data_IF_925198840487
#
_entry.id   IF_925198840487
#
_cell.length_a   1.000
_cell.length_b   1.000
_cell.length_c   1.000
_cell.angle_alpha   90.00
_cell.angle_beta   90.00
_cell.angle_gamma   90.00
#
_symmetry.space_group_name_H-M   'P 1'
#
loop_
_entity.id
_entity.type
_entity.pdbx_description
1 polymer ?
#
# COMPACT_ATOMS: atom_id res chain seq x y z
N UNK A 1 55.88 28.58 19.95
CA UNK A 1 54.17 28.81 19.18
C UNK A 1 53.03 28.17 20.68
N UNK A 2 52.79 29.25 21.38
CA UNK A 2 52.44 28.73 22.72
C UNK A 2 50.76 28.55 22.65
N UNK A 3 50.68 27.53 22.58
CA UNK A 3 48.73 27.11 22.30
C UNK A 3 48.50 27.56 23.94
N UNK A 4 48.28 29.06 23.44
CA UNK A 4 46.71 29.29 25.24
C UNK A 4 45.89 28.86 25.78
N UNK A 5 46.35 28.18 27.08
CA UNK A 5 44.93 27.21 27.53
C UNK A 5 43.30 27.45 27.06
N UNK A 6 42.42 27.26 26.69
CA UNK A 6 41.24 27.80 26.43
C UNK A 6 40.49 28.37 27.51
N UNK A 7 39.97 29.34 27.55
CA UNK A 7 39.10 29.82 28.59
C UNK A 7 37.94 29.30 28.93
N UNK A 8 37.55 29.13 30.11
CA UNK A 8 36.91 28.75 30.72
C UNK A 8 35.54 28.93 30.20
N UNK A 9 35.69 30.65 29.58
CA UNK A 9 34.12 30.54 28.47
C UNK A 9 33.79 30.08 27.33
N UNK A 10 35.35 29.74 26.90
CA UNK A 10 35.49 29.19 25.56
C UNK A 10 34.79 27.76 25.43
N UNK A 11 35.17 27.29 26.79
CA UNK A 11 34.36 25.53 26.95
C UNK A 11 33.23 25.46 27.11
N UNK A 12 32.34 26.75 27.59
CA UNK A 12 31.06 26.78 28.09
C UNK A 12 30.47 26.91 26.82
N UNK A 13 31.00 27.95 25.70
CA UNK A 13 30.41 28.35 24.59
C UNK A 13 30.72 26.92 23.28
N UNK A 14 31.75 26.05 23.58
CA UNK A 14 31.40 25.00 22.88
C UNK A 14 30.58 23.84 23.21
N UNK A 15 30.39 23.73 24.82
CA UNK A 15 29.56 22.42 25.35
C UNK A 15 27.99 23.55 24.78
N UNK A 16 27.57 24.58 24.97
CA UNK A 16 26.27 25.02 24.36
C UNK A 16 26.20 25.14 23.20
N UNK A 17 27.40 25.23 22.04
CA UNK A 17 27.10 24.54 20.71
C UNK A 17 26.96 23.67 20.51
N UNK A 18 27.35 22.63 21.24
CA UNK A 18 27.21 21.05 20.99
C UNK A 18 25.95 20.75 21.14
N UNK A 19 25.04 21.06 22.54
CA UNK A 19 24.16 21.14 22.99
C UNK A 19 22.69 21.54 21.78
N UNK A 20 23.14 22.28 21.57
CA UNK A 20 22.72 23.29 20.34
C UNK A 20 22.17 22.34 19.60
N UNK A 21 23.62 21.90 18.58
CA UNK A 21 23.74 21.39 17.40
C UNK A 21 22.81 19.90 17.82
N UNK A 22 22.97 18.95 18.61
CA UNK A 22 22.29 18.19 19.38
C UNK A 22 20.54 18.39 19.43
N UNK A 23 20.14 19.07 19.79
CA UNK A 23 18.66 19.42 20.08
C UNK A 23 18.11 19.98 18.54
N UNK A 24 19.08 20.68 17.75
CA UNK A 24 18.85 20.87 16.37
C UNK A 24 18.78 19.54 15.55
N UNK A 25 19.53 19.07 15.45
CA UNK A 25 19.02 17.50 15.13
C UNK A 25 18.75 16.66 14.98
N UNK A 26 18.35 16.50 16.75
CA UNK A 26 17.02 15.65 17.31
C UNK A 26 16.07 16.12 16.70
N UNK A 27 15.30 17.34 16.35
CA UNK A 27 14.33 17.89 15.40
C UNK A 27 14.51 17.60 14.20
N UNK A 28 15.14 17.28 13.27
CA UNK A 28 15.22 17.01 12.05
C UNK A 28 15.30 15.66 12.09
N UNK A 29 15.54 14.82 13.07
CA UNK A 29 15.87 12.97 13.26
C UNK A 29 14.49 12.90 13.13
N UNK A 30 13.17 13.45 14.27
CA UNK A 30 12.18 13.28 14.53
C UNK A 30 11.24 13.48 13.43
N UNK A 31 11.18 13.88 12.69
CA UNK A 31 10.84 14.43 10.58
C UNK A 31 11.14 13.47 10.14
N UNK A 32 12.33 12.76 9.76
CA UNK A 32 12.97 11.62 9.13
C UNK A 32 12.39 10.61 9.94
N UNK A 33 12.00 9.86 10.55
CA UNK A 33 11.73 8.88 11.25
C UNK A 33 10.38 8.14 10.66
N UNK A 34 8.92 9.57 10.52
CA UNK A 34 7.72 9.25 10.26
C UNK A 34 7.68 9.36 8.43
N UNK A 35 7.63 8.21 7.90
CA UNK A 35 7.65 8.08 6.51
C UNK A 35 6.21 8.94 6.40
N UNK A 36 6.30 9.89 5.31
CA UNK A 36 4.76 10.47 5.35
C UNK A 36 3.88 9.56 5.03
N UNK A 37 3.24 8.66 5.29
CA UNK A 37 1.77 7.57 4.66
C UNK A 37 1.58 8.75 3.74
N UNK A 38 1.46 8.74 2.70
CA UNK A 38 0.55 9.07 1.79
C UNK A 38 -0.94 8.93 1.76
N UNK A 39 -1.13 9.80 3.28
CA UNK A 39 -2.81 9.29 3.49
C UNK A 39 -3.08 10.06 1.95
N UNK A 40 -4.55 9.15 1.50
CA UNK A 40 -5.30 10.07 0.99
C UNK A 40 -6.26 10.97 1.28
N UNK A 41 -6.56 10.46 2.82
CA UNK A 41 -7.38 11.03 3.62
C UNK A 41 -6.48 11.50 5.14
N UNK A 42 -5.78 12.42 5.49
CA UNK A 42 -4.65 13.21 6.33
C UNK A 42 -5.46 12.10 7.98
N UNK A 43 -4.66 12.09 9.12
CA UNK A 43 -5.63 11.04 9.96
C UNK A 43 -6.52 12.24 10.86
N UNK A 44 -6.21 13.84 10.25
CA UNK A 44 -6.76 14.89 10.97
C UNK A 44 -8.27 14.58 10.18
N UNK A 45 -8.38 14.68 9.37
CA UNK A 45 -9.52 14.92 7.72
C UNK A 45 -10.24 13.08 8.30
N UNK A 46 -9.53 12.30 8.94
CA UNK A 46 -9.93 10.78 9.13
C UNK A 46 -10.11 10.90 10.71
N UNK A 47 -10.55 11.89 11.51
CA UNK A 47 -10.51 12.11 13.18
C UNK A 47 -12.25 12.67 13.08
N UNK A 48 -12.42 13.45 11.90
CA UNK A 48 -14.13 13.64 11.47
C UNK A 48 -15.04 12.56 11.58
N UNK A 49 -14.44 11.71 11.03
CA UNK A 49 -15.31 9.96 10.44
C UNK A 49 -14.88 8.86 11.90
N UNK A 50 -14.10 9.43 12.63
CA UNK A 50 -13.65 7.87 14.19
C UNK A 50 -14.35 8.53 15.28
N UNK A 51 -15.75 9.36 15.39
CA UNK A 51 -16.51 9.36 16.44
C UNK A 51 -17.22 8.70 16.70
N UNK A 52 -16.67 7.37 17.47
CA UNK A 52 -17.08 6.74 18.56
C UNK A 52 -18.05 7.21 19.31
N UNK A 53 -19.58 7.30 19.00
CA UNK A 53 -20.73 7.48 19.86
C UNK A 53 -20.67 6.14 20.62
N UNK A 54 -19.63 6.15 21.80
CA UNK A 54 -19.42 5.00 22.22
C UNK A 54 -20.87 4.79 23.54
N UNK A 55 -22.36 5.36 23.35
CA UNK A 55 -23.54 5.05 24.25
C UNK A 55 -24.26 4.36 23.17
N UNK A 56 -24.29 4.22 21.97
CA UNK A 56 -24.84 3.65 21.28
C UNK A 56 -24.12 2.53 20.48
N UNK A 57 -24.36 0.70 20.75
CA UNK A 57 -23.66 -0.25 19.84
C UNK A 57 -24.17 -0.72 18.77
N UNK A 58 -24.98 0.16 18.20
CA UNK A 58 -26.25 -0.09 17.23
C UNK A 58 -26.37 0.95 16.10
N UNK A 59 -26.27 2.29 16.29
CA UNK A 59 -25.70 3.38 15.44
C UNK A 59 -24.67 3.66 14.72
N UNK A 60 -23.76 3.42 15.12
CA UNK A 60 -22.18 4.39 15.57
C UNK A 60 -21.17 4.50 13.53
N UNK A 61 -22.15 3.51 13.01
CA UNK A 61 -21.75 3.84 11.35
C UNK A 61 -22.68 4.63 10.31
N UNK A 62 -23.69 5.62 11.22
CA UNK A 62 -24.44 5.77 10.16
C UNK A 62 -24.85 7.68 9.85
N UNK A 63 -24.03 8.19 10.31
CA UNK A 63 -23.95 9.79 10.36
C UNK A 63 -22.95 10.36 9.81
N UNK A 64 -22.11 9.32 9.00
CA UNK A 64 -21.27 10.02 8.02
C UNK A 64 -22.06 9.77 6.37
N UNK A 65 -22.34 11.17 6.16
CA UNK A 65 -22.69 11.17 4.54
C UNK A 65 -21.70 10.95 3.75
N UNK A 66 -21.84 9.55 2.96
CA UNK A 66 -20.65 9.11 1.89
C UNK A 66 -20.48 10.48 0.99
N UNK A 67 -21.60 11.42 0.64
CA UNK A 67 -21.37 12.51 -0.42
C UNK A 67 -20.33 13.15 0.47
N UNK A 68 -20.50 13.53 1.66
CA UNK A 68 -19.18 14.57 2.25
C UNK A 68 -18.21 13.83 2.48
N UNK A 69 -17.59 12.71 2.63
CA UNK A 69 -16.45 11.82 2.71
C UNK A 69 -16.29 12.13 1.19
N UNK A 70 -16.72 12.11 0.51
CA UNK A 70 -16.34 12.24 -1.22
C UNK A 70 -16.11 13.25 -1.27
N UNK A 71 -16.83 14.32 -1.14
CA UNK A 71 -15.95 15.84 -1.49
C UNK A 71 -15.01 16.47 -0.52
N UNK A 72 -14.62 15.62 0.84
CA UNK A 72 -13.61 16.08 1.60
C UNK A 72 -12.18 15.31 1.30
N UNK A 73 -12.45 14.48 0.23
CA UNK A 73 -11.35 13.60 -0.32
C UNK A 73 -11.33 13.89 -1.98
N UNK A 74 -11.80 15.22 -2.71
CA UNK A 74 -12.50 15.82 -3.98
C UNK A 74 -12.88 14.79 -4.84
N UNK A 75 -13.64 13.25 -4.34
CA UNK A 75 -14.27 12.39 -5.20
C UNK A 75 -15.35 12.71 -5.37
N UNK A 76 -15.70 13.00 -7.04
CA UNK A 76 -17.20 12.72 -7.43
C UNK A 76 -18.01 11.52 -7.56
N UNK A 77 -18.85 11.58 -6.71
CA UNK A 77 -19.81 10.24 -6.72
C UNK A 77 -20.35 9.93 -8.54
N UNK A 78 -20.10 8.97 -8.87
CA UNK A 78 -20.51 8.36 -10.11
C UNK A 78 -21.44 8.10 -10.03
N UNK A 79 -22.60 8.75 -11.06
CA UNK A 79 -23.98 8.29 -11.44
C UNK A 79 -23.22 7.67 -12.12
N UNK A 80 -24.34 6.04 -12.32
CA UNK A 80 -24.46 5.74 -13.51
C UNK A 80 -24.88 6.37 -14.57
N UNK A 81 -24.69 7.13 -15.39
CA UNK A 81 -25.02 8.32 -16.23
C UNK A 81 -24.98 7.31 -18.17
N UNK A 82 -26.25 7.32 -18.19
CA UNK A 82 -26.62 6.08 -19.56
C UNK A 82 -25.42 6.73 -20.56
N UNK A 83 -24.76 7.93 -20.48
CA UNK A 83 -23.97 8.03 -21.52
C UNK A 83 -22.42 8.32 -21.19
N UNK A 84 -21.78 7.69 -19.80
CA UNK A 84 -20.83 7.45 -19.01
C UNK A 84 -20.26 5.83 -19.43
N UNK A 85 -19.12 5.31 -19.72
CA UNK A 85 -18.84 3.90 -19.73
C UNK A 85 -18.92 3.47 -17.68
N UNK A 86 -19.16 2.50 -17.34
CA UNK A 86 -19.12 1.88 -16.17
C UNK A 86 -17.85 1.94 -15.55
N UNK A 87 -17.97 2.52 -14.38
CA UNK A 87 -16.39 2.42 -13.54
C UNK A 87 -16.20 0.92 -13.43
N UNK A 88 -15.30 0.34 -14.06
CA UNK A 88 -14.37 -1.14 -13.50
C UNK A 88 -14.33 -1.00 -12.04
N UNK A 89 -14.83 -2.02 -11.61
CA UNK A 89 -13.91 -2.90 -9.80
C UNK A 89 -12.97 -3.52 -9.78
N UNK A 90 -12.22 -3.14 -9.05
CA UNK A 90 -10.98 -4.07 -9.24
C UNK A 90 -10.74 -4.88 -7.89
N UNK A 91 -10.62 -6.50 -7.35
CA UNK A 91 -10.51 -6.98 -6.21
C UNK A 91 -9.06 -7.34 -6.24
N UNK A 92 -8.04 -6.52 -5.63
CA UNK A 92 -6.87 -6.67 -4.86
C UNK A 92 -6.32 -7.84 -3.98
N UNK A 93 -5.59 -8.38 -4.29
CA UNK A 93 -5.25 -9.49 -2.94
C UNK A 93 -3.35 -9.70 -3.40
N UNK A 94 -3.38 -9.49 -2.58
CA UNK A 94 -2.01 -10.25 -1.64
C UNK A 94 -1.89 -11.73 -1.75
N UNK A 95 -1.34 -12.51 -2.63
CA UNK A 95 -1.90 -13.99 -2.40
C UNK A 95 -0.12 -14.64 -1.87
N UNK A 96 -0.13 -15.81 -0.87
CA UNK A 96 1.06 -16.15 -0.19
C UNK A 96 0.70 -17.44 -0.74
N UNK A 97 -0.15 -18.50 0.02
CA UNK A 97 0.11 -19.78 0.10
C UNK A 97 -1.62 -20.86 -0.33
N UNK A 98 -2.80 -19.78 0.33
CA UNK A 98 -3.86 -20.53 -0.01
C UNK A 98 -4.94 -20.45 -1.20
N UNK A 99 -4.22 -21.37 -1.50
CA UNK A 99 -5.53 -21.93 -3.15
C UNK A 99 -6.98 -21.50 -2.85
N UNK A 100 -7.40 -22.81 -2.01
CA UNK A 100 -8.41 -22.70 -1.81
C UNK A 100 -9.06 -21.44 -0.80
N UNK A 101 -8.61 -20.69 -0.35
CA UNK A 101 -9.34 -19.58 -0.38
C UNK A 101 -9.30 -18.46 -1.28
N UNK A 102 -8.48 -18.75 -2.29
CA UNK A 102 -8.08 -18.00 -3.34
C UNK A 102 -9.28 -18.19 -4.66
N UNK A 103 -10.01 -19.52 -4.63
CA UNK A 103 -10.88 -20.22 -5.27
C UNK A 103 -11.74 -20.04 -4.74
N UNK A 104 -12.71 -19.80 -3.64
CA UNK A 104 -13.69 -19.19 -2.78
C UNK A 104 -13.35 -17.75 -3.14
N UNK A 105 -12.76 -17.07 -2.89
CA UNK A 105 -12.85 -15.52 -3.21
C UNK A 105 -13.39 -15.76 -4.60
N UNK A 106 -12.22 -16.09 -6.01
CA UNK A 106 -13.03 -16.00 -7.00
C UNK A 106 -14.19 -16.06 -7.37
N UNK A 107 -14.94 -17.38 -7.02
CA UNK A 107 -16.13 -17.82 -6.93
C UNK A 107 -17.47 -17.05 -6.54
N UNK A 108 -16.68 -17.03 -5.27
CA UNK A 108 -17.81 -15.89 -4.47
C UNK A 108 -17.98 -14.14 -5.20
N UNK A 109 -16.81 -13.64 -5.76
CA UNK A 109 -16.82 -12.24 -6.65
C UNK A 109 -16.96 -12.02 -7.62
N UNK A 110 -16.57 -13.19 -8.63
CA UNK A 110 -17.09 -13.13 -10.19
C UNK A 110 -17.74 -12.35 -10.70
N UNK A 111 -19.22 -11.94 -9.87
CA UNK A 111 -20.29 -11.09 -10.67
C UNK A 111 -20.10 -10.22 -10.26
N UNK A 112 -19.74 -9.52 -9.32
CA UNK A 112 -19.44 -8.46 -9.06
C UNK A 112 -17.99 -7.81 -9.14
N UNK A 113 -16.95 -8.38 -9.84
CA UNK A 113 -15.59 -7.73 -10.35
C UNK A 113 -15.63 -7.81 -11.15
N UNK A 114 -14.77 -7.16 -12.01
CA UNK A 114 -14.29 -6.84 -13.25
C UNK A 114 -12.94 -7.66 -13.56
N UNK A 115 -12.10 -7.14 -12.45
CA UNK A 115 -10.48 -7.92 -12.65
C UNK A 115 -10.31 -8.19 -11.52
N UNK A 116 -9.50 -9.63 -11.11
CA UNK A 116 -8.57 -9.79 -10.05
C UNK A 116 -7.02 -9.67 -9.94
N UNK A 117 -7.00 -8.33 -9.16
CA UNK A 117 -5.22 -8.24 -9.21
C UNK A 117 -4.72 -8.65 -8.29
N UNK A 118 -3.66 -9.73 -8.81
CA UNK A 118 -3.05 -10.90 -7.91
C UNK A 118 -1.76 -10.44 -7.71
N UNK A 119 -1.50 -10.38 -6.81
CA UNK A 119 0.36 -10.22 -6.81
C UNK A 119 0.50 -11.67 -5.81
N UNK A 120 1.99 -11.80 -6.33
CA UNK A 120 2.17 -13.08 -5.44
C UNK A 120 4.37 -12.56 -5.30
N UNK A 121 4.48 -13.11 -4.44
CA UNK A 121 6.46 -12.82 -4.14
C UNK A 121 6.61 -14.26 -4.26
N UNK A 122 8.13 -14.00 -4.31
CA UNK A 122 8.81 -15.72 -3.76
C UNK A 122 9.14 -14.98 -2.51
N UNK A 123 8.87 -14.62 -1.62
CA UNK A 123 8.84 -14.54 0.00
C UNK A 123 7.54 -14.35 0.52
N UNK A 124 7.34 -14.91 1.54
CA UNK A 124 6.79 -14.58 2.92
C UNK A 124 6.12 -13.53 3.09
N UNK A 125 5.15 -12.59 3.74
CA UNK A 125 4.63 -11.48 4.31
C UNK A 125 6.10 -10.98 5.07
N UNK A 126 6.86 -12.13 5.82
CA UNK A 126 8.00 -11.76 7.23
C UNK A 126 9.29 -12.42 6.34
N UNK A 127 9.21 -12.02 4.86
CA UNK A 127 10.50 -11.90 4.03
C UNK A 127 11.38 -13.55 3.91
N UNK A 128 10.76 -14.44 4.74
CA UNK A 128 11.45 -15.71 4.09
C UNK A 128 10.92 -16.62 2.83
N UNK A 129 12.18 -16.61 2.01
CA UNK A 129 11.89 -17.59 0.66
C UNK A 129 10.32 -18.68 1.12
N UNK A 130 10.04 -18.57 -0.50
CA UNK A 130 8.55 -19.30 -0.30
C UNK A 130 8.42 -19.55 -2.54
N UNK A 131 7.90 -20.73 -2.53
CA UNK A 131 7.88 -21.11 -3.97
C UNK A 131 6.87 -20.07 -4.54
N UNK A 132 6.42 -20.06 -5.82
CA UNK A 132 5.37 -19.12 -6.87
C UNK A 132 4.30 -20.35 -6.67
N UNK A 133 3.39 -20.50 -5.64
CA UNK A 133 2.67 -21.40 -5.41
C UNK A 133 1.35 -21.42 -6.29
N UNK A 134 1.22 -19.98 -6.71
CA UNK A 134 0.02 -19.74 -7.12
C UNK A 134 0.07 -19.77 -8.64
N UNK A 135 1.50 -19.66 -9.09
CA UNK A 135 2.18 -20.08 -10.06
C UNK A 135 2.44 -21.23 -10.94
N UNK A 136 2.68 -21.92 -9.71
CA UNK A 136 2.90 -23.59 -9.73
C UNK A 136 1.84 -24.39 -10.34
N UNK A 137 0.63 -23.58 -9.77
CA UNK A 137 -0.95 -24.27 -9.79
C UNK A 137 -1.61 -23.27 -10.86
N UNK A 138 -1.33 -22.60 -11.87
CA UNK A 138 -2.26 -21.47 -12.52
C UNK A 138 -2.99 -21.87 -13.47
N UNK A 139 -2.92 -23.51 -13.66
CA UNK A 139 -3.99 -24.52 -14.64
C UNK A 139 -4.76 -24.37 -13.77
N UNK A 140 -5.00 -24.78 -12.43
CA UNK A 140 -6.09 -24.70 -11.13
C UNK A 140 -7.42 -23.55 -11.36
N UNK A 141 -6.59 -22.26 -11.85
CA UNK A 141 -7.38 -21.09 -12.54
C UNK A 141 -8.27 -20.96 -13.35
N UNK A 142 -7.93 -21.21 -14.40
CA UNK A 142 -7.87 -21.70 -16.05
C UNK A 142 -9.06 -20.78 -16.17
N UNK A 143 -11.00 -21.23 -15.31
CA UNK A 143 -12.02 -20.74 -15.59
C UNK A 143 -11.77 -19.45 -15.27
N UNK A 144 -10.99 -18.63 -14.69
CA UNK A 144 -10.60 -17.05 -14.78
C UNK A 144 -9.92 -16.30 -14.79
N UNK A 145 -9.08 -16.64 -15.86
CA UNK A 145 -7.69 -16.22 -16.70
C UNK A 145 -7.99 -14.78 -17.58
N UNK A 146 -9.27 -15.00 -17.83
CA UNK A 146 -9.56 -13.91 -19.00
C UNK A 146 -10.03 -12.38 -17.79
N UNK A 147 -10.00 -12.52 -16.10
CA UNK A 147 -10.54 -12.04 -15.21
C UNK A 147 -9.07 -11.51 -14.65
N UNK A 148 -8.71 -12.82 -14.33
CA UNK A 148 -7.19 -12.26 -12.94
C UNK A 148 -5.68 -11.56 -14.63
N UNK A 149 -5.46 -10.47 -13.48
CA UNK A 149 -4.15 -9.46 -13.77
C UNK A 149 -3.21 -10.45 -12.56
N UNK A 150 -2.46 -11.44 -13.04
CA UNK A 150 -1.14 -12.03 -11.92
C UNK A 150 -0.29 -11.49 -12.41
N UNK A 151 0.69 -11.24 -11.24
CA UNK A 151 2.11 -10.00 -11.23
C UNK A 151 3.05 -11.05 -10.07
N UNK A 152 4.33 -11.47 -10.43
CA UNK A 152 4.89 -11.76 -9.33
C UNK A 152 5.73 -10.54 -8.94
N UNK A 153 6.01 -10.22 -7.55
CA UNK A 153 6.68 -9.33 -7.61
C UNK A 153 7.76 -9.35 -6.84
N UNK A 154 8.77 -8.60 -6.72
CA UNK A 154 10.58 -9.33 -6.06
C UNK A 154 9.83 -8.10 -4.54
N UNK A 155 10.91 -8.53 -3.63
CA UNK A 155 10.64 -7.83 -1.87
C UNK A 155 11.43 -7.00 -1.75
N UNK A 156 12.15 -6.42 -1.96
CA UNK A 156 13.54 -5.98 -1.99
C UNK A 156 13.21 -5.71 -0.36
N UNK A 157 12.59 -5.75 0.89
CA UNK A 157 12.96 -5.15 1.69
C UNK A 157 13.54 -6.01 2.95
N UNK A 158 14.31 -5.23 3.65
CA UNK A 158 15.48 -6.40 4.25
C UNK A 158 15.27 -6.42 5.67
N UNK A 159 14.14 -5.45 6.10
CA UNK A 159 14.37 -5.11 7.60
C UNK A 159 13.08 -5.97 7.92
N UNK A 160 13.47 -6.57 9.51
CA UNK A 160 12.56 -7.54 10.63
C UNK A 160 11.42 -7.16 10.39
N UNK A 161 11.02 -5.91 10.03
CA UNK A 161 9.93 -5.91 10.60
C UNK A 161 8.41 -6.24 9.56
N UNK A 162 7.89 -7.42 9.51
CA UNK A 162 6.99 -7.73 9.07
C UNK A 162 6.03 -6.53 7.92
N UNK A 163 5.63 -5.79 8.71
CA UNK A 163 4.93 -4.57 8.41
C UNK A 163 5.33 -3.79 6.68
N UNK A 164 6.68 -3.84 7.40
CA UNK A 164 7.70 -3.14 6.04
C UNK A 164 7.14 -3.98 4.75
N UNK A 165 7.42 -5.45 4.73
CA UNK A 165 7.36 -6.18 3.52
C UNK A 165 5.69 -5.66 3.47
N UNK A 166 4.93 -6.02 4.66
CA UNK A 166 3.66 -5.74 3.49
C UNK A 166 2.89 -5.05 3.59
N UNK A 167 4.04 -3.24 3.70
CA UNK A 167 3.32 -2.30 3.02
C UNK A 167 3.55 -1.95 1.68
N UNK A 168 4.85 -2.63 1.48
CA UNK A 168 5.65 -2.59 0.37
C UNK A 168 4.79 -3.55 -1.18
N UNK A 169 4.62 -4.86 -0.20
CA UNK A 169 3.65 -5.64 -1.48
C UNK A 169 1.69 -5.21 -1.44
N UNK A 170 1.76 -4.05 -0.19
CA UNK A 170 0.15 -3.60 0.12
C UNK A 170 0.15 -2.24 -1.45
N UNK A 171 1.55 -1.77 -1.48
CA UNK A 171 1.46 -0.50 -2.51
C UNK A 171 1.31 -1.50 -3.70
N UNK A 172 2.40 -2.38 -3.79
CA UNK A 172 2.87 -2.82 -5.55
C UNK A 172 1.09 -3.53 -6.30
N UNK A 173 0.04 -3.46 -5.62
CA UNK A 173 -1.20 -3.57 -6.26
C UNK A 173 -1.49 -2.79 -6.82
N UNK A 174 -1.31 -1.06 -6.44
CA UNK A 174 -1.28 -0.54 -7.07
C UNK A 174 -0.36 0.03 -8.26
N UNK A 175 0.83 0.19 -8.06
CA UNK A 175 2.06 0.50 -8.53
C UNK A 175 2.55 -0.60 -9.61
N UNK A 176 2.43 -1.39 -9.39
CA UNK A 176 2.78 -2.71 -10.75
C UNK A 176 2.09 -2.80 -11.39
N UNK A 177 0.63 -2.81 -11.26
CA UNK A 177 -0.36 -3.26 -11.92
C UNK A 177 -1.10 -1.96 -12.77
N UNK A 178 -1.45 -1.13 -12.36
CA UNK A 178 -2.12 0.03 -12.82
C UNK A 178 -1.47 0.49 -13.91
N UNK A 179 0.17 0.67 -14.14
CA UNK A 179 0.44 1.41 -14.89
C UNK A 179 0.51 0.99 -16.15
N UNK A 180 0.40 -0.55 -16.36
CA UNK A 180 0.44 -1.53 -17.24
C UNK A 180 -1.10 -1.66 -17.80
N UNK A 181 -2.17 -1.20 -17.38
CA UNK A 181 -3.32 -1.03 -17.99
C UNK A 181 -3.63 0.63 -19.09
N UNK A 182 -2.89 1.39 -18.43
CA UNK A 182 -2.98 2.96 -18.74
C UNK A 182 -2.25 3.23 -20.36
N UNK A 183 -1.11 2.51 -20.65
CA UNK A 183 -0.26 2.62 -21.45
C UNK A 183 -0.25 1.11 -22.07
N UNK A 184 -0.50 0.98 -23.44
CA UNK A 184 -1.00 -0.06 -23.96
C UNK A 184 0.66 -0.70 -24.43
N UNK A 185 1.74 -0.37 -24.83
CA UNK A 185 2.65 -1.06 -24.72
C UNK A 185 3.50 -1.56 -23.77
N UNK A 186 2.91 -1.23 -22.18
CA UNK A 186 2.89 -2.24 -21.26
C UNK A 186 2.04 -3.15 -20.75
N UNK A 187 0.55 -2.89 -21.69
CA UNK A 187 -0.27 -3.80 -21.44
C UNK A 187 -0.04 -5.31 -22.18
N UNK A 188 0.75 -4.69 -23.05
CA UNK A 188 0.94 -6.07 -23.69
C UNK A 188 2.43 -6.83 -23.74
N UNK A 189 3.06 -6.45 -22.64
CA UNK A 189 4.43 -6.72 -22.29
C UNK A 189 3.91 -7.37 -21.07
N UNK A 190 2.65 -6.79 -19.90
CA UNK A 190 2.19 -7.45 -18.89
C UNK A 190 1.35 -8.69 -18.90
N UNK A 191 1.05 -9.28 -20.41
CA UNK A 191 0.34 -10.10 -21.04
C UNK A 191 1.27 -11.51 -21.08
N UNK A 192 2.60 -10.99 -22.07
CA UNK A 192 3.34 -11.95 -22.44
C UNK A 192 4.73 -12.25 -21.10
N UNK A 193 4.79 -11.63 -19.63
CA UNK A 193 6.02 -12.03 -19.07
C UNK A 193 4.42 -12.99 -18.09
N UNK A 194 3.76 -13.16 -18.39
CA UNK A 194 2.43 -14.55 -17.92
C UNK A 194 3.02 -15.73 -18.75
N UNK A 195 3.56 -15.56 -19.38
CA UNK A 195 3.29 -17.05 -20.72
C UNK A 195 5.02 -17.05 -21.01
N UNK A 196 5.94 -16.52 -20.79
CA UNK A 196 7.58 -16.78 -21.10
C UNK A 196 7.85 -17.53 -19.59
N UNK A 197 7.34 -18.92 -19.60
CA UNK A 197 7.91 -19.65 -18.66
C UNK A 197 7.39 -21.51 -18.83
N UNK A 198 7.79 -22.73 -20.01
CA UNK A 198 7.35 -23.52 -19.98
C UNK A 198 6.38 -23.91 -20.74
#
# INVERSE_FOLDING_TARGET
MLLQRPTRAAIAILFFLTLLCIYLYSQSFSEAFHPTRDYYMSPASSKKYQQWDTNDHNEAMMHISLPDMCKDIGLKRHWNSVHEPRRKVYDLVMFSTELDWLEIRLNEHRIYVDYFVIIESPTTFSGQPKPLVLKENWDRFKPFHDRIIYRVVEDPITSTRIWDHKDYLRNALLYSVFPTLTDPAQALAALEVGFSAS
#
